data_IF_667019834093
#
_entry.id   IF_667019834093
#
_cell.length_a   1.000
_cell.length_b   1.000
_cell.length_c   1.000
_cell.angle_alpha   90.00
_cell.angle_beta   90.00
_cell.angle_gamma   90.00
#
_symmetry.space_group_name_H-M   'P 1'
#
loop_
_entity.id
_entity.type
_entity.pdbx_description
1 polymer ?
#
# COMPACT_ATOMS: atom_id res chain seq x y z
N UNK A 1 8.13 18.87 28.42
CA UNK A 1 9.19 18.43 28.78
C UNK A 1 9.29 16.92 27.89
N UNK A 2 10.38 16.33 27.54
CA UNK A 2 10.87 15.32 26.46
C UNK A 2 10.78 14.00 27.63
N UNK A 3 10.00 13.14 27.03
CA UNK A 3 10.20 12.10 27.68
C UNK A 3 9.81 10.81 26.57
N UNK A 4 10.99 10.01 26.02
CA UNK A 4 12.05 9.23 26.28
C UNK A 4 11.32 7.98 26.44
N UNK A 5 10.97 7.10 25.30
CA UNK A 5 10.11 6.19 25.61
C UNK A 5 11.07 5.32 24.15
N UNK A 6 11.85 4.40 24.89
CA UNK A 6 12.36 3.58 23.91
C UNK A 6 12.41 3.15 22.27
N UNK A 7 13.61 3.68 21.52
CA UNK A 7 14.36 2.87 20.73
C UNK A 7 14.63 1.68 20.21
N UNK A 8 14.06 0.80 20.80
CA UNK A 8 14.81 -0.87 20.78
C UNK A 8 13.38 -1.69 20.23
N UNK A 9 12.35 -1.49 19.79
CA UNK A 9 11.23 -1.88 19.18
C UNK A 9 11.36 -2.32 17.37
N UNK A 10 12.36 -2.06 16.91
CA UNK A 10 13.08 -2.38 15.04
C UNK A 10 13.20 -3.72 15.30
N UNK A 11 11.70 -4.00 14.08
CA UNK A 11 12.13 -5.48 13.52
C UNK A 11 11.26 -6.56 13.38
N UNK A 12 10.21 -6.27 13.94
CA UNK A 12 8.84 -7.62 13.78
C UNK A 12 7.64 -6.49 13.71
N UNK A 13 7.13 -6.32 12.44
CA UNK A 13 5.31 -5.99 12.16
C UNK A 13 5.08 -6.93 11.13
N UNK A 14 3.58 -7.11 11.23
CA UNK A 14 3.04 -8.62 10.26
C UNK A 14 2.97 -7.46 8.87
N UNK A 15 3.73 -8.29 8.21
CA UNK A 15 3.48 -7.57 6.47
C UNK A 15 2.32 -7.96 5.68
N UNK A 16 1.90 -7.18 4.67
CA UNK A 16 0.43 -7.84 4.09
C UNK A 16 1.53 -7.34 2.33
N UNK A 17 1.62 -8.47 1.53
CA UNK A 17 2.19 -7.97 0.79
C UNK A 17 1.89 -8.55 -0.76
N UNK A 18 1.15 -7.93 -1.56
CA UNK A 18 0.07 -7.86 -3.08
C UNK A 18 1.41 -8.18 -4.36
N UNK A 19 1.57 -9.29 -4.82
CA UNK A 19 2.70 -8.90 -5.32
C UNK A 19 2.20 -9.59 -6.91
N UNK A 20 2.23 -8.47 -7.95
CA UNK A 20 1.80 -8.79 -9.25
C UNK A 20 3.23 -9.39 -10.01
N UNK A 21 3.30 -9.93 -11.40
CA UNK A 21 4.89 -10.22 -12.08
C UNK A 21 5.16 -9.56 -12.97
N UNK A 22 5.87 -9.87 -14.10
CA UNK A 22 5.77 -9.09 -15.42
C UNK A 22 5.74 -9.89 -16.83
N UNK A 23 5.23 -9.01 -18.19
CA UNK A 23 5.37 -9.90 -19.17
C UNK A 23 7.13 -9.14 -20.10
N UNK A 24 8.00 -10.12 -20.42
CA UNK A 24 9.03 -9.37 -21.17
C UNK A 24 8.54 -8.83 -22.50
N UNK A 25 9.35 -7.58 -22.29
CA UNK A 25 8.85 -6.68 -23.61
C UNK A 25 9.37 -7.30 -24.78
N UNK A 26 8.24 -7.44 -25.65
CA UNK A 26 8.14 -8.38 -27.09
C UNK A 26 8.62 -6.96 -28.13
N UNK A 27 9.48 -6.31 -28.51
CA UNK A 27 9.93 -5.95 -29.53
C UNK A 27 11.62 -5.31 -29.61
N UNK A 28 12.14 -6.26 -30.47
CA UNK A 28 13.22 -5.20 -31.81
C UNK A 28 14.57 -5.14 -31.77
N UNK A 29 15.11 -4.82 -29.72
CA UNK A 29 16.43 -4.48 -30.03
C UNK A 29 17.20 -5.81 -29.61
N UNK A 30 18.14 -6.72 -30.37
CA UNK A 30 19.11 -7.40 -30.01
C UNK A 30 20.56 -6.61 -29.18
N UNK A 31 20.11 -6.16 -28.04
CA UNK A 31 21.63 -6.15 -27.17
C UNK A 31 21.29 -7.52 -26.35
N UNK A 32 22.80 -7.68 -26.78
CA UNK A 32 23.25 -9.33 -26.21
C UNK A 32 22.86 -9.37 -24.43
N UNK A 33 22.32 -10.21 -24.10
CA UNK A 33 22.05 -10.87 -22.70
C UNK A 33 22.02 -9.25 -21.42
N UNK A 34 20.69 -8.30 -21.72
CA UNK A 34 21.08 -7.53 -20.44
C UNK A 34 20.51 -8.52 -19.29
N UNK A 35 21.23 -7.84 -18.07
CA UNK A 35 20.70 -8.31 -17.15
C UNK A 35 19.72 -7.71 -16.44
N UNK A 36 18.56 -8.99 -16.37
CA UNK A 36 17.27 -8.89 -16.36
C UNK A 36 16.93 -7.76 -14.60
N UNK A 37 17.59 -8.07 -13.73
CA UNK A 37 18.10 -6.84 -12.73
C UNK A 37 18.15 -5.66 -13.04
N UNK A 38 18.40 -5.15 -14.13
CA UNK A 38 18.32 -3.61 -14.74
C UNK A 38 17.43 -3.09 -15.00
N UNK A 39 16.40 -4.13 -15.88
CA UNK A 39 15.04 -3.80 -16.40
C UNK A 39 14.05 -2.75 -16.21
N UNK A 40 14.28 -2.88 -14.62
CA UNK A 40 13.91 -2.10 -13.78
C UNK A 40 13.92 -0.43 -13.77
N UNK A 41 15.26 -0.27 -14.24
CA UNK A 41 15.97 1.21 -14.35
C UNK A 41 15.28 1.55 -15.72
N UNK A 42 15.14 0.89 -17.08
CA UNK A 42 14.39 2.05 -17.94
C UNK A 42 12.86 1.67 -18.05
N UNK A 43 12.46 0.56 -17.05
CA UNK A 43 10.96 0.62 -17.61
C UNK A 43 9.81 1.39 -17.54
N UNK A 44 9.42 1.97 -18.57
CA UNK A 44 7.98 3.09 -18.95
C UNK A 44 6.54 2.65 -18.85
N UNK A 45 6.06 3.60 -17.74
CA UNK A 45 4.79 3.54 -17.76
C UNK A 45 3.76 3.38 -19.51
N UNK A 46 3.16 2.98 -19.44
CA UNK A 46 1.86 2.80 -20.87
C UNK A 46 1.18 3.68 -20.21
N UNK A 47 1.07 5.31 -20.26
CA UNK A 47 -0.09 6.39 -19.64
C UNK A 47 -1.73 6.07 -20.85
N UNK A 48 -1.97 6.04 -20.00
CA UNK A 48 -3.92 5.53 -19.62
C UNK A 48 -4.44 7.14 -20.51
N UNK A 49 -5.56 6.87 -21.11
CA UNK A 49 -6.09 7.64 -21.90
C UNK A 49 -7.10 8.32 -21.27
N UNK A 50 -7.74 9.56 -21.42
CA UNK A 50 -9.03 9.93 -20.90
C UNK A 50 -10.10 8.82 -20.40
N UNK A 51 -10.36 7.89 -21.35
CA UNK A 51 -11.11 7.36 -21.61
C UNK A 51 -11.56 6.15 -20.25
N UNK A 52 -10.04 5.34 -20.53
CA UNK A 52 -9.39 4.54 -19.88
C UNK A 52 -9.38 4.82 -18.34
N UNK A 53 -9.00 6.54 -17.89
CA UNK A 53 -9.16 6.66 -16.73
C UNK A 53 -10.68 7.03 -15.94
N UNK A 54 -11.15 7.19 -16.84
CA UNK A 54 -12.95 7.73 -16.38
C UNK A 54 -13.00 6.03 -16.19
N UNK A 55 -12.92 4.73 -16.60
CA UNK A 55 -13.19 3.21 -16.43
C UNK A 55 -12.72 2.84 -15.50
N UNK A 56 -11.67 3.63 -15.01
CA UNK A 56 -10.69 3.58 -13.70
C UNK A 56 -11.73 3.62 -12.30
N UNK A 57 -12.05 5.43 -12.81
CA UNK A 57 -12.74 5.83 -11.88
C UNK A 57 -13.83 5.34 -11.32
N UNK A 58 -14.76 4.96 -12.38
CA UNK A 58 -16.11 4.27 -12.51
C UNK A 58 -15.76 2.95 -11.87
N UNK A 59 -14.63 2.42 -11.90
CA UNK A 59 -14.27 0.30 -11.27
C UNK A 59 -14.40 0.25 -9.88
N UNK A 60 -13.86 1.45 -9.09
CA UNK A 60 -13.65 1.42 -8.11
C UNK A 60 -15.20 2.06 -7.37
N UNK A 61 -14.89 0.83 -5.56
CA UNK A 61 -16.20 1.29 -4.93
C UNK A 61 -15.56 1.88 -3.32
N UNK A 62 -15.98 2.52 -3.26
CA UNK A 62 -15.46 3.05 -1.73
C UNK A 62 -16.45 3.29 -0.75
N UNK A 63 -17.43 2.86 -1.11
CA UNK A 63 -18.60 2.31 0.10
C UNK A 63 -18.38 0.39 0.36
N UNK A 64 -18.09 0.19 -1.42
CA UNK A 64 -17.77 -1.45 -1.02
C UNK A 64 -16.87 -1.96 -0.30
N UNK A 65 -15.75 -1.08 -0.21
CA UNK A 65 -14.61 -1.77 0.36
C UNK A 65 -14.67 -1.11 1.50
N UNK A 66 -15.65 -0.04 2.20
CA UNK A 66 -15.89 0.25 3.11
C UNK A 66 -16.36 -0.80 4.07
N UNK A 67 -16.92 -1.46 3.67
CA UNK A 67 -18.01 -2.51 3.89
C UNK A 67 -17.47 -3.87 3.93
N UNK A 68 -16.55 -4.12 2.97
CA UNK A 68 -16.63 -5.89 3.09
C UNK A 68 -15.01 -5.85 3.26
N UNK A 69 -14.04 -5.09 2.66
CA UNK A 69 -12.80 -4.66 3.25
C UNK A 69 -11.98 -3.87 4.43
N UNK A 70 -12.38 -2.94 4.56
CA UNK A 70 -12.44 -1.89 6.17
C UNK A 70 -12.98 -2.49 7.32
N UNK A 71 -13.73 -2.49 7.25
CA UNK A 71 -14.56 -2.67 8.63
C UNK A 71 -14.28 -4.05 9.54
N UNK A 72 -14.00 -5.16 8.67
CA UNK A 72 -13.31 -6.12 9.40
C UNK A 72 -12.23 -6.64 9.78
N UNK A 73 -11.31 -5.32 9.59
CA UNK A 73 -10.01 -5.00 9.80
C UNK A 73 -10.27 -4.16 10.97
N UNK A 74 -11.16 -3.25 11.26
CA UNK A 74 -10.75 -2.28 12.40
C UNK A 74 -11.45 -3.13 13.97
N UNK A 75 -10.60 -3.83 14.64
CA UNK A 75 -10.53 -4.88 15.05
C UNK A 75 -9.16 -4.49 15.73
N UNK A 76 -8.79 -5.24 16.69
CA UNK A 76 -7.69 -4.94 17.89
C UNK A 76 -6.95 -6.48 17.06
N UNK A 77 -5.68 -6.08 16.53
CA UNK A 77 -4.90 -7.18 15.86
C UNK A 77 -3.47 -7.67 16.15
N UNK A 78 -2.98 -6.86 17.22
CA UNK A 78 -1.60 -6.70 17.24
C UNK A 78 -1.10 -8.25 17.71
N UNK A 79 0.52 -8.83 16.97
CA UNK A 79 1.06 -9.62 17.02
C UNK A 79 0.24 -10.99 18.02
N UNK A 80 0.07 -12.04 17.59
CA UNK A 80 -0.69 -13.02 18.22
C UNK A 80 -2.18 -13.21 18.91
N UNK A 81 -2.25 -11.63 18.74
CA UNK A 81 -4.02 -11.53 18.90
C UNK A 81 -4.99 -12.38 18.36
N UNK A 82 -6.55 -12.88 19.23
CA UNK A 82 -7.41 -13.37 17.76
C UNK A 82 -7.81 -12.72 16.95
N UNK A 83 -7.55 -11.37 16.98
CA UNK A 83 -7.51 -10.20 15.84
C UNK A 83 -6.48 -10.35 14.60
N UNK A 84 -5.31 -10.60 15.23
CA UNK A 84 -4.45 -11.01 14.14
C UNK A 84 -4.54 -12.28 13.76
N UNK A 85 -5.72 -12.98 13.77
CA UNK A 85 -6.08 -14.54 13.01
C UNK A 85 -6.72 -14.06 12.32
N UNK A 86 -8.24 -13.15 13.18
CA UNK A 86 -9.21 -12.99 11.85
C UNK A 86 -8.63 -11.91 10.96
N UNK A 87 -7.76 -10.98 11.07
CA UNK A 87 -7.39 -10.10 10.19
C UNK A 87 -6.91 -10.80 9.01
N UNK A 88 -5.86 -11.86 9.35
CA UNK A 88 -5.31 -12.63 7.95
C UNK A 88 -6.16 -13.51 7.53
N UNK A 89 -7.36 -13.88 8.20
CA UNK A 89 -8.12 -14.86 7.74
C UNK A 89 -9.36 -14.04 6.84
N UNK A 90 -9.26 -12.80 6.94
CA UNK A 90 -10.27 -11.97 6.40
C UNK A 90 -9.45 -11.07 5.04
N UNK A 91 -8.09 -11.05 5.18
CA UNK A 91 -7.47 -10.56 3.82
C UNK A 91 -7.05 -11.51 3.03
N UNK A 92 -6.80 -13.14 3.79
CA UNK A 92 -6.70 -14.41 2.56
C UNK A 92 -8.24 -14.39 1.97
N UNK A 93 -8.91 -14.65 3.20
CA UNK A 93 -10.49 -15.07 1.84
C UNK A 93 -10.99 -13.87 1.00
N UNK A 94 -10.54 -12.81 0.97
CA UNK A 94 -11.14 -11.60 0.26
C UNK A 94 -10.25 -12.00 -1.39
N UNK A 95 -9.21 -11.98 -1.35
CA UNK A 95 -8.46 -12.27 -2.08
C UNK A 95 -8.47 -13.61 -2.94
N UNK A 96 -8.82 -14.78 -2.01
CA UNK A 96 -9.03 -16.08 -2.88
C UNK A 96 -10.41 -16.25 -3.27
N UNK A 97 -11.41 -15.14 -3.20
CA UNK A 97 -12.54 -15.22 -4.01
C UNK A 97 -12.50 -14.25 -5.58
N UNK A 98 -11.66 -13.53 -5.73
CA UNK A 98 -10.79 -12.62 -6.91
C UNK A 98 -10.51 -14.01 -8.42
N UNK A 99 -10.93 -14.10 -9.21
CA UNK A 99 -10.83 -14.47 -10.48
C UNK A 99 -8.94 -14.40 -10.97
N UNK A 100 -8.53 -13.30 -10.75
CA UNK A 100 -7.04 -13.78 -11.01
C UNK A 100 -6.20 -14.48 -10.52
N UNK A 101 -5.30 -15.07 -11.00
CA UNK A 101 -4.86 -16.47 -10.40
C UNK A 101 -3.51 -16.31 -9.23
N UNK A 102 -4.07 -15.70 -7.99
CA UNK A 102 -3.00 -15.11 -7.10
C UNK A 102 -2.85 -16.38 -6.02
N UNK A 103 -1.45 -16.57 -5.72
CA UNK A 103 -1.25 -17.95 -5.20
C UNK A 103 -0.89 -16.98 -3.64
N UNK A 104 -1.39 -17.56 -2.80
CA UNK A 104 -1.11 -17.50 -1.11
C UNK A 104 -0.14 -17.83 -0.36
N UNK A 105 0.74 -17.50 0.14
CA UNK A 105 1.72 -18.00 0.80
C UNK A 105 1.66 -17.13 2.26
N UNK A 106 1.77 -17.48 3.68
CA UNK A 106 1.94 -17.16 5.07
C UNK A 106 3.43 -17.73 5.23
N UNK A 107 4.11 -16.93 5.44
CA UNK A 107 5.57 -16.72 6.15
C UNK A 107 5.30 -16.54 7.79
N UNK A 108 5.47 -17.74 8.42
CA UNK A 108 5.30 -17.78 10.06
C UNK A 108 6.91 -17.98 10.27
N UNK A 109 7.25 -16.78 11.31
CA UNK A 109 8.08 -17.23 12.17
C UNK A 109 8.13 -17.28 13.29
N UNK A 110 9.39 -17.07 14.11
CA UNK A 110 9.08 -16.71 15.65
C UNK A 110 10.60 -15.60 15.63
N UNK A 111 9.88 -14.46 16.83
CA UNK A 111 11.41 -13.24 16.91
C UNK A 111 10.94 -12.72 18.32
N UNK A 112 12.05 -12.67 18.80
CA UNK A 112 12.50 -12.16 20.24
C UNK A 112 12.04 -10.44 20.48
N UNK A 113 10.81 -10.29 21.18
CA UNK A 113 10.20 -9.03 21.97
C UNK A 113 10.71 -9.12 23.53
N UNK A 114 10.28 -7.54 23.40
CA UNK A 114 10.19 -7.20 24.31
C UNK A 114 9.32 -7.87 26.00
N UNK A 115 8.25 -8.49 25.00
CA UNK A 115 7.18 -9.72 25.85
C UNK A 115 7.93 -11.05 25.64
N UNK A 116 8.76 -11.54 25.54
CA UNK A 116 9.75 -13.08 24.67
C UNK A 116 9.70 -13.17 23.56
N UNK A 117 9.47 -14.48 23.30
CA UNK A 117 9.36 -14.83 21.79
C UNK A 117 7.76 -14.92 21.77
N UNK A 118 7.53 -14.68 20.27
CA UNK A 118 6.33 -14.45 19.52
C UNK A 118 6.57 -14.54 18.32
N UNK A 119 5.25 -14.86 18.03
CA UNK A 119 4.81 -15.23 16.50
C UNK A 119 4.26 -14.40 15.65
N UNK A 120 5.05 -14.46 14.24
CA UNK A 120 4.51 -13.43 13.57
C UNK A 120 4.16 -14.46 12.28
N UNK A 121 3.42 -13.46 11.19
CA UNK A 121 2.72 -14.53 9.72
C UNK A 121 2.64 -13.69 8.94
N UNK A 122 3.21 -13.14 8.28
CA UNK A 122 3.42 -12.22 6.84
C UNK A 122 2.46 -13.35 5.94
N UNK A 123 1.63 -12.14 5.10
CA UNK A 123 0.86 -12.40 3.94
C UNK A 123 1.89 -12.02 3.00
N UNK A 124 1.80 -13.38 2.03
CA UNK A 124 2.50 -12.85 0.53
C UNK A 124 1.21 -13.23 -0.35
N UNK A 125 0.83 -12.82 -1.28
CA UNK A 125 0.15 -13.01 -2.45
C UNK A 125 0.78 -12.50 -3.83
N UNK A 126 0.49 -13.52 -4.96
CA UNK A 126 1.61 -13.67 -5.48
C UNK A 126 0.65 -13.70 -7.01
N UNK A 127 0.49 -13.19 -8.15
CA UNK A 127 -0.09 -13.44 -9.46
C UNK A 127 1.56 -14.03 -9.92
N UNK A 128 1.57 -15.14 -10.30
CA UNK A 128 2.74 -16.01 -10.86
C UNK A 128 4.23 -15.63 -10.40
N UNK A 129 3.76 -16.54 -9.16
CA UNK A 129 5.30 -16.40 -8.45
C UNK A 129 6.58 -16.66 -9.55
N UNK A 130 6.66 -17.39 -10.62
CA UNK A 130 7.76 -17.77 -11.83
C UNK A 130 8.24 -16.37 -12.28
N UNK A 131 7.64 -15.30 -12.62
CA UNK A 131 8.13 -14.39 -13.12
C UNK A 131 9.48 -14.00 -12.17
N UNK A 132 10.41 -13.19 -12.72
CA UNK A 132 11.61 -12.41 -12.31
C UNK A 132 11.55 -11.48 -11.82
N UNK A 133 10.97 -10.39 -12.49
CA UNK A 133 10.02 -8.77 -11.62
C UNK A 133 8.94 -9.14 -10.71
N UNK A 134 8.26 -8.11 -9.89
CA UNK A 134 7.16 -8.31 -9.41
C UNK A 134 6.72 -7.01 -9.28
N UNK A 135 5.04 -6.72 -8.67
CA UNK A 135 4.23 -5.13 -8.39
C UNK A 135 4.13 -5.93 -6.65
N UNK A 136 4.89 -5.75 -5.94
CA UNK A 136 4.67 -5.78 -4.52
C UNK A 136 4.08 -4.60 -3.86
N UNK A 137 2.88 -4.20 -4.15
CA UNK A 137 2.23 -3.49 -2.91
C UNK A 137 2.05 -3.84 -1.77
N UNK A 138 2.20 -2.64 -0.16
CA UNK A 138 2.18 -3.67 0.72
C UNK A 138 1.93 -2.73 1.73
N UNK A 139 1.83 -3.31 3.14
CA UNK A 139 1.34 -1.93 3.89
C UNK A 139 1.55 -3.73 4.92
N UNK A 140 1.73 -3.18 6.47
CA UNK A 140 1.33 -3.48 7.74
C UNK A 140 -0.04 -4.26 8.24
N UNK A 141 -0.39 -5.26 8.70
CA UNK A 141 -1.72 -5.82 9.24
C UNK A 141 -2.39 -5.61 10.54
N UNK A 142 -1.16 -5.73 11.05
CA UNK A 142 -1.02 -5.59 12.64
C UNK A 142 -1.23 -4.30 13.22
N UNK A 143 -2.33 -4.29 14.51
CA UNK A 143 -2.21 -3.07 15.27
C UNK A 143 -1.20 -2.84 16.08
N UNK A 144 -0.86 -1.84 16.45
CA UNK A 144 -0.10 -1.39 17.91
C UNK A 144 -0.88 -1.89 19.22
N UNK A 145 -0.13 -2.65 19.67
CA UNK A 145 -0.90 -3.12 21.10
C UNK A 145 -0.45 -1.85 22.03
N UNK A 146 -1.60 -1.45 22.66
CA UNK A 146 -2.05 -0.81 24.00
C UNK A 146 -2.67 -1.50 24.80
N UNK A 147 -2.02 -1.34 26.22
CA UNK A 147 -3.46 -1.40 27.25
C UNK A 147 -4.68 -1.07 27.14
N UNK A 148 -5.86 -1.63 27.61
CA UNK A 148 -6.60 -1.42 28.12
C UNK A 148 -6.87 0.11 28.32
N UNK A 149 -7.78 0.94 28.22
CA UNK A 149 -7.45 2.56 28.28
C UNK A 149 -9.43 3.19 28.25
N UNK A 150 -9.78 3.14 29.47
CA UNK A 150 -11.43 3.82 29.20
C UNK A 150 -12.32 3.18 28.51
N UNK A 151 -12.10 1.60 28.18
CA UNK A 151 -12.97 0.60 27.65
C UNK A 151 -12.76 0.84 26.20
N UNK A 152 -11.66 2.03 25.49
CA UNK A 152 -11.28 2.07 24.44
C UNK A 152 -10.38 0.89 24.13
N UNK A 153 -10.09 0.54 22.73
CA UNK A 153 -9.30 -0.69 22.08
C UNK A 153 -8.71 0.51 20.54
N UNK A 154 -7.61 0.10 20.67
CA UNK A 154 -6.55 1.32 18.97
C UNK A 154 -6.65 -0.25 18.12
N UNK A 155 -7.32 0.49 17.51
CA UNK A 155 -7.74 -0.31 16.25
C UNK A 155 -6.95 0.03 14.87
N UNK A 156 -5.99 1.49 15.10
CA UNK A 156 -5.25 1.81 13.64
C UNK A 156 -6.04 1.86 12.68
N UNK A 157 -7.02 2.48 12.08
CA UNK A 157 -7.66 3.20 11.12
C UNK A 157 -7.09 3.27 9.68
N UNK A 158 -5.75 4.33 10.30
CA UNK A 158 -5.18 5.18 9.24
C UNK A 158 -3.58 4.02 9.39
N UNK A 159 -3.50 3.34 10.39
CA UNK A 159 -2.39 2.46 11.17
C UNK A 159 -2.34 1.28 10.95
N UNK A 160 -2.84 0.11 10.00
CA UNK A 160 -2.70 0.49 8.60
C UNK A 160 -3.95 -0.74 7.74
N UNK A 161 -5.06 0.26 8.63
CA UNK A 161 -6.25 -1.10 7.91
C UNK A 161 -6.73 -0.24 7.11
N UNK A 162 -7.00 1.17 6.76
CA UNK A 162 -7.36 1.73 5.21
C UNK A 162 -6.04 1.25 4.69
N UNK A 163 -4.93 1.68 4.67
CA UNK A 163 -4.08 1.02 3.48
C UNK A 163 -4.53 -0.99 3.32
N UNK A 164 -4.21 -1.98 4.17
CA UNK A 164 -4.78 -2.86 3.60
C UNK A 164 -6.48 -2.74 2.89
N UNK A 165 -7.22 -1.96 3.39
CA UNK A 165 -8.38 -2.42 2.74
C UNK A 165 -8.51 -1.80 1.40
N UNK A 166 -7.68 -0.49 0.97
CA UNK A 166 -6.98 0.29 -0.31
C UNK A 166 -6.35 -1.12 -0.84
N UNK A 167 -5.71 -1.84 -0.50
CA UNK A 167 -5.12 -3.23 -1.56
C UNK A 167 -6.20 -3.89 -2.19
N UNK A 168 -6.75 -4.68 -0.89
CA UNK A 168 -8.16 -5.62 -0.99
C UNK A 168 -8.83 -4.91 -2.38
N UNK A 169 -9.57 -3.92 -2.17
CA UNK A 169 -10.25 -3.06 -2.90
C UNK A 169 -9.34 -2.93 -4.60
N UNK A 170 -7.98 -2.58 -4.71
CA UNK A 170 -7.31 -2.96 -5.96
C UNK A 170 -7.31 -3.62 -6.31
N UNK A 171 -7.36 -4.84 -5.80
CA UNK A 171 -7.04 -6.32 -6.37
C UNK A 171 -8.64 -6.51 -6.94
N UNK A 172 -9.45 -5.89 -6.14
CA UNK A 172 -11.24 -6.46 -6.35
C UNK A 172 -11.05 -5.92 -8.09
N UNK A 173 -10.92 -4.31 -7.50
CA UNK A 173 -11.10 -3.49 -8.83
C UNK A 173 -10.61 -3.76 -10.14
N UNK A 174 -9.71 -4.36 -10.35
CA UNK A 174 -8.75 -4.62 -11.70
C UNK A 174 -8.42 -5.78 -11.36
N UNK A 175 -9.66 -6.88 -10.69
CA UNK A 175 -9.53 -8.12 -10.83
C UNK A 175 -9.22 -8.64 -12.41
N UNK A 176 -9.96 -8.23 -13.42
CA UNK A 176 -10.53 -8.61 -14.81
C UNK A 176 -8.95 -8.47 -15.79
N UNK A 177 -8.48 -7.17 -14.99
CA UNK A 177 -7.18 -6.81 -15.57
C UNK A 177 -6.09 -7.57 -15.14
N UNK A 178 -5.73 -8.39 -14.12
CA UNK A 178 -5.18 -8.40 -13.34
C UNK A 178 -5.05 -10.13 -13.65
N UNK A 179 -5.82 -10.79 -14.04
CA UNK A 179 -5.85 -11.65 -14.75
C UNK A 179 -5.69 -11.55 -15.88
N UNK A 180 -5.16 -10.75 -16.63
CA UNK A 180 -3.42 -11.24 -17.87
C UNK A 180 -2.20 -10.72 -17.06
N UNK A 181 -1.97 -10.29 -15.80
CA UNK A 181 -1.14 -8.87 -15.77
C UNK A 181 -0.21 -9.01 -14.07
N UNK A 182 0.59 -8.15 -14.36
CA UNK A 182 2.26 -8.56 -13.74
C UNK A 182 3.07 -6.65 -13.50
N UNK A 183 3.71 -6.38 -12.36
CA UNK A 183 4.90 -5.88 -12.19
C UNK A 183 5.16 -4.40 -10.86
N UNK A 184 6.59 -4.23 -9.82
CA UNK A 184 6.81 -3.55 -9.21
C UNK A 184 6.70 -2.90 -7.17
N UNK A 185 7.81 -3.46 -6.90
CA UNK A 185 7.59 -2.53 -5.56
C UNK A 185 6.76 -1.32 -5.04
N UNK A 186 5.68 -1.23 -4.19
CA UNK A 186 4.97 -0.20 -3.67
C UNK A 186 4.69 -0.39 -1.62
N UNK A 187 5.12 0.87 -1.28
CA UNK A 187 4.57 0.81 -0.26
C UNK A 187 3.35 1.84 0.69
N UNK A 188 2.73 2.04 1.20
CA UNK A 188 1.08 2.25 1.54
C UNK A 188 1.51 2.34 3.31
N UNK A 189 1.60 3.20 4.11
CA UNK A 189 1.48 3.43 5.43
C UNK A 189 0.57 4.56 6.15
N UNK A 190 -0.23 4.60 6.78
CA UNK A 190 -0.56 6.07 7.41
C UNK A 190 -1.35 6.64 6.59
N UNK A 191 -2.27 5.95 5.79
CA UNK A 191 -3.43 6.80 5.09
C UNK A 191 -4.74 6.38 5.13
N UNK A 192 -5.49 7.65 4.94
CA UNK A 192 -7.23 7.93 5.75
C UNK A 192 -7.83 8.84 6.23
N UNK A 193 -6.39 9.33 6.64
CA UNK A 193 -6.99 10.53 7.82
C UNK A 193 -6.93 12.02 6.50
N UNK A 194 -7.68 13.47 6.85
CA UNK A 194 -7.91 13.80 5.52
C UNK A 194 -6.89 15.14 5.28
N UNK A 195 -6.89 15.74 4.01
CA UNK A 195 -5.62 16.31 3.52
C UNK A 195 -4.28 15.40 3.22
N UNK A 196 -3.67 14.83 3.24
CA UNK A 196 -2.52 14.08 3.25
C UNK A 196 -1.47 14.65 2.41
N UNK A 197 -0.41 14.12 2.70
CA UNK A 197 0.83 14.91 1.88
C UNK A 197 1.94 14.19 1.65
N UNK A 198 2.08 13.59 0.63
CA UNK A 198 3.03 12.65 0.58
C UNK A 198 4.13 13.41 0.20
N UNK A 199 5.89 13.32 0.41
CA UNK A 199 7.05 13.90 0.01
C UNK A 199 7.89 12.73 -0.70
N UNK A 200 8.55 13.47 -1.77
CA UNK A 200 9.57 12.41 -2.39
C UNK A 200 10.59 12.37 -1.86
N UNK A 201 10.43 11.20 -1.32
CA UNK A 201 11.57 10.59 -0.21
C UNK A 201 12.78 10.30 -0.69
N UNK A 202 12.97 9.64 -2.16
CA UNK A 202 14.22 8.92 -2.34
C UNK A 202 14.61 9.53 -4.13
N UNK A 203 15.28 10.04 -4.38
CA UNK A 203 16.28 10.15 -5.89
C UNK A 203 15.68 8.84 -6.95
N UNK A 204 16.23 7.58 -6.38
CA UNK A 204 15.80 6.44 -7.65
C UNK A 204 14.66 6.26 -7.63
N UNK A 205 13.50 6.34 -6.78
CA UNK A 205 11.98 5.84 -7.26
C UNK A 205 11.16 7.59 -7.41
N UNK A 206 12.06 8.87 -7.48
CA UNK A 206 11.30 10.04 -7.51
C UNK A 206 10.67 10.14 -9.06
N UNK A 207 11.18 9.37 -10.26
CA UNK A 207 10.22 9.34 -11.14
C UNK A 207 9.33 8.83 -11.30
N UNK A 208 8.93 7.83 -10.34
CA UNK A 208 7.57 7.23 -9.96
C UNK A 208 7.12 7.94 -9.32
N UNK A 209 7.00 8.81 -8.07
CA UNK A 209 6.26 9.82 -7.37
C UNK A 209 5.59 10.80 -8.42
N UNK A 210 6.69 11.38 -9.73
CA UNK A 210 6.37 12.41 -10.74
C UNK A 210 4.89 11.61 -11.56
N UNK A 211 5.29 10.32 -11.31
CA UNK A 211 3.77 9.97 -12.25
C UNK A 211 2.75 9.88 -11.24
N UNK A 212 2.85 9.38 -9.93
CA UNK A 212 1.45 9.77 -9.18
C UNK A 212 1.15 11.21 -9.21
N UNK A 213 1.91 12.05 -8.99
CA UNK A 213 1.75 13.71 -9.02
C UNK A 213 0.64 14.04 -10.69
N UNK A 214 1.37 13.06 -12.00
CA UNK A 214 0.77 13.49 -13.31
C UNK A 214 -0.33 12.99 -12.89
N UNK A 215 -1.17 11.68 -12.45
CA UNK A 215 -2.18 10.84 -12.73
C UNK A 215 -3.37 11.99 -11.49
N UNK A 216 -2.81 12.46 -10.33
CA UNK A 216 -3.63 13.01 -9.59
C UNK A 216 -4.22 14.40 -10.57
N UNK A 217 -3.34 14.92 -10.98
CA UNK A 217 -3.22 16.70 -11.92
C UNK A 217 -3.96 16.06 -12.95
N UNK A 218 -4.26 14.46 -14.03
CA UNK A 218 -5.10 14.09 -15.04
C UNK A 218 -6.64 13.99 -14.33
N UNK A 219 -6.31 12.83 -12.86
CA UNK A 219 -8.23 12.80 -12.91
C UNK A 219 -9.04 14.01 -12.21
N UNK A 220 -7.91 15.27 -11.47
CA UNK A 220 -8.56 16.39 -11.63
C UNK A 220 -8.90 17.16 -12.34
N UNK A 221 -7.98 17.29 -13.54
CA UNK A 221 -8.41 17.58 -14.51
C UNK A 221 -10.25 17.12 -15.27
N UNK A 222 -10.30 15.72 -14.96
CA UNK A 222 -11.41 14.97 -15.87
C UNK A 222 -12.63 15.13 -14.86
N UNK A 223 -12.43 15.77 -14.01
CA UNK A 223 -13.15 16.02 -12.66
C UNK A 223 -13.90 14.63 -12.13
N UNK A 224 -12.41 13.63 -11.82
CA UNK A 224 -12.97 12.33 -11.37
C UNK A 224 -12.30 12.17 -9.86
N UNK A 225 -11.66 13.21 -9.39
CA UNK A 225 -11.44 13.38 -7.86
C UNK A 225 -12.61 14.33 -7.14
N UNK A 226 -13.61 13.94 -6.18
CA UNK A 226 -13.92 14.32 -5.31
C UNK A 226 -13.34 15.59 -3.62
N UNK A 227 -13.85 16.45 -3.67
CA UNK A 227 -13.50 17.70 -3.01
C UNK A 227 -11.92 18.04 -3.16
N UNK A 228 -11.49 17.48 -3.96
CA UNK A 228 -9.97 17.79 -4.31
C UNK A 228 -9.99 19.58 -4.86
N UNK A 229 -8.80 20.05 -4.90
CA UNK A 229 -8.56 21.95 -5.20
C UNK A 229 -6.82 21.59 -5.43
N UNK A 230 -7.06 22.31 -6.16
CA UNK A 230 -5.87 22.79 -6.86
C UNK A 230 -4.71 23.62 -5.74
N UNK A 231 -5.43 23.79 -4.62
CA UNK A 231 -4.49 24.19 -3.85
C UNK A 231 -3.66 22.88 -2.58
N UNK A 232 -4.17 21.60 -2.87
CA UNK A 232 -3.89 21.31 -1.75
C UNK A 232 -4.16 19.52 -2.44
N UNK A 233 -2.65 19.46 -2.98
CA UNK A 233 -2.13 18.02 -4.27
C UNK A 233 -1.76 17.48 -2.70
N UNK A 234 -1.74 15.63 -3.03
CA UNK A 234 -1.50 14.68 -2.10
C UNK A 234 -0.35 14.32 -2.23
N UNK A 235 0.76 14.50 -3.48
CA UNK A 235 1.38 14.24 -4.08
C UNK A 235 2.46 15.60 -4.55
N UNK A 236 3.41 16.06 -3.68
CA UNK A 236 4.10 17.57 -3.53
C UNK A 236 5.54 17.03 -3.84
N UNK A 237 5.94 17.87 -4.76
CA UNK A 237 7.33 17.45 -4.98
C UNK A 237 8.58 18.44 -3.99
N UNK A 238 8.54 18.35 -2.74
CA UNK A 238 9.56 18.64 -1.74
C UNK A 238 9.99 17.36 -1.40
N UNK A 239 11.36 17.20 -1.49
CA UNK A 239 12.15 16.62 -0.56
C UNK A 239 12.18 16.33 0.76
N UNK A 240 12.35 15.15 1.33
CA UNK A 240 12.14 15.04 2.68
C UNK A 240 13.95 14.57 3.24
N UNK A 241 14.35 15.54 3.69
CA UNK A 241 15.64 15.63 4.17
C UNK A 241 15.62 14.29 5.55
N UNK A 242 14.38 14.02 5.97
CA UNK A 242 14.84 13.37 7.14
C UNK A 242 14.97 11.59 6.65
N UNK A 243 14.70 10.83 7.86
CA UNK A 243 14.75 9.30 7.81
C UNK A 243 13.40 8.66 8.41
N UNK A 244 12.56 8.50 7.92
CA UNK A 244 11.03 7.93 8.50
C UNK A 244 12.02 6.37 8.76
N UNK A 245 11.38 5.55 10.18
CA UNK A 245 11.69 4.40 10.19
C UNK A 245 10.21 3.53 10.04
N UNK A 246 10.55 2.55 9.40
CA UNK A 246 9.17 2.03 8.55
C UNK A 246 9.33 0.45 8.22
N UNK A 247 8.66 0.02 7.51
CA UNK A 247 8.70 -1.35 6.81
C UNK A 247 9.37 -1.72 5.33
N UNK A 248 9.42 -0.62 4.67
CA UNK A 248 10.62 -0.38 4.09
C UNK A 248 12.60 -0.57 4.11
N UNK A 249 12.71 -0.24 5.32
CA UNK A 249 13.99 -0.09 5.81
C UNK A 249 15.03 -1.15 5.52
N UNK A 250 14.18 -2.55 6.07
CA UNK A 250 14.96 -3.92 5.68
C UNK A 250 15.31 -4.19 3.70
N UNK A 251 14.12 -3.38 3.46
CA UNK A 251 14.48 -3.21 1.48
C UNK A 251 15.14 -2.75 1.20
N UNK A 252 15.19 -1.34 1.55
CA UNK A 252 15.76 -0.18 1.09
C UNK A 252 17.57 -0.61 1.47
N UNK A 253 18.21 -0.79 2.45
CA UNK A 253 19.32 -1.21 2.96
C UNK A 253 20.05 -2.31 2.23
N UNK A 254 19.01 -3.24 1.23
CA UNK A 254 19.47 -4.20 0.07
C UNK A 254 19.30 -3.54 -1.27
N UNK A 255 19.18 -2.64 -1.40
CA UNK A 255 19.38 -2.10 -2.66
C UNK A 255 17.89 -1.74 -3.38
N UNK A 256 17.14 -2.36 -2.85
CA UNK A 256 15.49 -2.73 -3.48
C UNK A 256 14.60 -0.97 -3.58
N UNK A 257 14.40 -0.39 -4.85
CA UNK A 257 13.88 0.65 -5.05
C UNK A 257 12.70 1.04 -4.26
N UNK A 258 12.14 1.82 -3.13
CA UNK A 258 10.84 1.86 -2.53
C UNK A 258 10.38 3.17 -2.70
N UNK A 259 9.13 3.27 -3.43
CA UNK A 259 8.24 4.05 -3.28
C UNK A 259 7.14 4.24 -1.85
N UNK A 260 7.62 4.98 -1.07
CA UNK A 260 7.00 5.06 0.24
C UNK A 260 5.71 6.25 0.44
N UNK A 261 4.87 5.90 0.48
CA UNK A 261 3.44 6.69 0.56
C UNK A 261 3.06 6.77 1.73
N UNK A 262 3.77 7.35 2.68
CA UNK A 262 3.17 7.64 4.27
C UNK A 262 3.20 9.03 4.19
N UNK A 263 2.14 9.82 4.55
CA UNK A 263 2.45 11.33 4.75
C UNK A 263 2.85 11.77 5.56
N UNK A 264 3.42 13.42 5.35
CA UNK A 264 4.34 14.14 5.99
C UNK A 264 3.67 15.54 6.20
N UNK A 265 3.18 16.51 7.75
CA UNK A 265 2.89 15.27 8.85
C UNK A 265 2.47 14.44 9.19
N UNK A 266 2.34 13.36 9.66
CA UNK A 266 1.77 12.35 10.06
C UNK A 266 0.16 12.50 10.76
N UNK A 267 -0.79 12.12 10.77
CA UNK A 267 -2.47 12.29 11.14
C UNK A 267 -2.08 12.54 12.40
N UNK A 268 -3.09 13.59 13.02
CA UNK A 268 -2.86 14.34 14.18
C UNK A 268 -3.55 13.47 15.17
N UNK A 269 -4.33 11.79 14.57
CA UNK A 269 -4.61 10.85 15.44
C UNK A 269 -3.44 9.88 15.68
N UNK A 270 -2.41 10.10 14.73
CA UNK A 270 -1.39 8.88 15.19
C UNK A 270 -1.39 8.40 16.48
N UNK A 271 -1.25 7.27 16.62
CA UNK A 271 -1.29 6.39 17.82
C UNK A 271 -1.91 6.82 19.24
N UNK A 272 -2.91 7.40 18.69
CA UNK A 272 -4.19 7.46 19.65
C UNK A 272 -4.88 6.74 19.59
N UNK A 273 -6.04 6.27 20.48
CA UNK A 273 -7.57 5.55 20.39
C UNK A 273 -8.82 6.32 19.29
N UNK A 274 -7.87 7.77 18.44
CA UNK A 274 -9.05 8.52 17.54
C UNK A 274 -8.35 7.98 16.27
N UNK A 275 -7.62 7.50 16.32
CA UNK A 275 -7.24 6.48 14.79
C UNK A 275 -8.24 5.61 14.45
N UNK A 276 -9.65 6.17 14.62
CA UNK A 276 -10.35 5.17 14.74
C UNK A 276 -11.73 5.45 13.41
N UNK A 277 -12.81 4.48 12.98
CA UNK A 277 -13.39 4.92 11.92
C UNK A 277 -13.74 6.18 11.78
N UNK A 278 -14.21 7.35 12.59
CA UNK A 278 -15.29 8.12 12.81
C UNK A 278 -14.30 9.27 12.55
N UNK A 279 -13.08 9.26 12.39
CA UNK A 279 -11.99 10.25 12.05
C UNK A 279 -11.28 9.95 10.81
N UNK A 280 -11.93 8.88 9.91
CA UNK A 280 -11.60 8.56 8.55
C UNK A 280 -12.09 9.63 8.04
N UNK A 281 -11.29 9.96 6.29
CA UNK A 281 -11.87 10.95 5.11
C UNK A 281 -12.24 9.91 4.06
N UNK A 282 -13.43 9.55 3.83
CA UNK A 282 -13.56 8.93 2.95
C UNK A 282 -13.46 8.96 1.25
N UNK A 283 -13.61 10.42 1.38
CA UNK A 283 -13.42 11.18 -0.29
C UNK A 283 -11.97 11.29 -0.07
N UNK A 284 -10.94 11.23 0.49
CA UNK A 284 -9.31 11.39 0.42
C UNK A 284 -9.66 9.69 -0.08
N UNK A 285 -9.81 8.84 0.96
CA UNK A 285 -9.45 7.11 0.30
C UNK A 285 -9.99 7.15 -0.97
N UNK A 286 -11.56 7.71 -1.32
CA UNK A 286 -11.92 7.04 -3.06
C UNK A 286 -10.98 8.02 -3.90
N UNK A 287 -9.96 9.12 -3.60
CA UNK A 287 -9.42 9.20 -4.66
C UNK A 287 -7.96 8.79 -4.44
N UNK A 288 -7.86 8.14 -3.51
CA UNK A 288 -5.97 7.70 -3.29
C UNK A 288 -6.30 6.02 -4.36
N UNK A 289 -7.45 5.56 -4.25
CA UNK A 289 -7.92 4.00 -4.70
C UNK A 289 -7.78 4.63 -6.32
N UNK A 290 -8.34 5.33 -6.42
CA UNK A 290 -8.40 5.92 -8.28
C UNK A 290 -7.07 5.92 -8.39
N UNK A 291 -5.93 6.97 -7.98
CA UNK A 291 -4.52 7.29 -8.44
C UNK A 291 -3.49 6.01 -8.09
N UNK A 292 -3.97 5.32 -7.53
CA UNK A 292 -2.99 3.93 -7.06
C UNK A 292 -3.49 2.57 -8.03
N UNK A 293 -4.83 2.60 -8.27
CA UNK A 293 -4.86 2.18 -9.90
C UNK A 293 -4.55 2.52 -10.84
N UNK A 294 -4.93 3.74 -11.28
CA UNK A 294 -4.17 4.09 -12.48
C UNK A 294 -2.36 3.92 -12.39
N UNK A 295 -2.12 4.13 -11.63
CA UNK A 295 -0.39 3.97 -11.32
C UNK A 295 -0.22 2.26 -11.50
N UNK A 296 -0.65 1.34 -11.04
CA UNK A 296 -0.51 0.09 -11.02
C UNK A 296 -0.94 -0.15 -12.60
N UNK A 297 -1.77 0.20 -13.27
CA UNK A 297 -2.11 0.00 -14.67
C UNK A 297 -1.85 0.41 -15.77
N UNK A 298 -1.07 1.89 -15.13
CA UNK A 298 0.10 2.36 -16.16
C UNK A 298 1.66 1.52 -16.04
N UNK A 299 1.89 1.22 -14.85
CA UNK A 299 3.36 0.56 -14.78
C UNK A 299 3.24 -1.16 -15.09
N UNK A 300 2.23 -1.82 -14.83
CA UNK A 300 2.02 -3.02 -15.30
C UNK A 300 1.44 -3.31 -17.21
N UNK A 301 1.63 -2.03 -17.79
CA UNK A 301 0.67 -2.01 -19.08
C UNK A 301 -0.68 -2.85 -19.49
N UNK A 302 -1.59 -2.16 -18.47
CA UNK A 302 -3.05 -2.78 -18.84
C UNK A 302 -4.01 -2.09 -19.06
#
# INVERSE_FOLDING_TARGET
MAGGGDRRAVGTLHLLLLAAALPLAARGVSRGAADWTQEKNYHQPAILNSSSLRQVAEGTSISAMWQNDLRPLLIERYPGSPGSYAARQHIMQRIQRLQADWVLEIDTFLSQTPYGYRSFSNIISTLNPTAKRHLVLACHYDSKYFPPWDNRVFVGATDSAVPCAMLLELARALDKQLLSLKDLLVLLDLIGAPNPTFPNFFPNSARWFDRLEAIEQELHKLGLLKDHSWERWYFQNYGYGGVIQDDHIPFLRRGVPVLHLIPSPFPEVWHTMDDNEENLDETTVDNLNKILQVFVLEYLHL
#
